data_IF_301918886487
#
_entry.id   IF_301918886487
#
_cell.length_a   1.000
_cell.length_b   1.000
_cell.length_c   1.000
_cell.angle_alpha   90.00
_cell.angle_beta   90.00
_cell.angle_gamma   90.00
#
_symmetry.space_group_name_H-M   'P 1'
#
loop_
_entity.id
_entity.type
_entity.pdbx_description
1 polymer ?
#
# COMPACT_ATOMS: atom_id res chain seq x y z
N UNK A 1 3.75 -39.99 20.54
CA UNK A 1 3.07 -39.53 21.07
C UNK A 1 3.29 -38.12 21.99
N UNK A 2 4.98 -38.01 21.85
CA UNK A 2 5.90 -36.90 22.45
C UNK A 2 5.13 -35.40 20.92
N UNK A 3 5.14 -35.96 19.83
CA UNK A 3 5.67 -35.23 18.76
C UNK A 3 3.68 -34.19 18.23
N UNK A 4 3.01 -35.17 18.85
CA UNK A 4 1.40 -34.83 18.74
C UNK A 4 0.86 -34.06 19.58
N UNK A 5 1.90 -33.90 21.03
CA UNK A 5 1.29 -32.64 21.92
C UNK A 5 2.11 -31.73 21.63
N UNK A 6 2.94 -32.09 21.05
CA UNK A 6 3.93 -30.82 20.51
C UNK A 6 3.54 -29.96 19.71
N UNK A 7 2.86 -30.38 18.96
CA UNK A 7 2.09 -29.93 17.09
C UNK A 7 0.66 -29.23 18.58
N UNK A 8 -0.39 -29.81 18.81
CA UNK A 8 -1.33 -29.43 19.82
C UNK A 8 -1.16 -28.00 20.64
N UNK A 9 -0.34 -28.08 21.23
CA UNK A 9 0.21 -26.88 21.99
C UNK A 9 0.59 -25.73 21.53
N UNK A 10 1.91 -26.09 19.71
CA UNK A 10 1.74 -25.00 18.78
C UNK A 10 0.65 -24.35 18.50
N UNK A 11 -0.25 -24.73 18.16
CA UNK A 11 -1.58 -24.43 17.27
C UNK A 11 -2.24 -23.46 18.23
N UNK A 12 -2.03 -23.84 19.63
CA UNK A 12 -2.89 -22.78 20.62
C UNK A 12 -2.50 -21.07 20.80
N UNK A 13 -1.20 -21.98 21.11
CA UNK A 13 -0.09 -20.74 20.99
C UNK A 13 -0.12 -19.39 20.00
N UNK A 14 -0.12 -20.38 19.01
CA UNK A 14 -0.39 -19.33 16.90
C UNK A 14 -1.82 -18.73 17.58
N UNK A 15 -2.38 -19.51 17.84
CA UNK A 15 -4.18 -18.70 17.83
C UNK A 15 -3.75 -17.74 18.90
N UNK A 16 -3.26 -18.50 20.42
CA UNK A 16 -2.75 -17.34 21.02
C UNK A 16 -2.63 -15.57 20.69
N UNK A 17 -1.27 -15.34 20.30
CA UNK A 17 -0.91 -14.61 19.69
C UNK A 17 -1.73 -13.64 18.88
N UNK A 18 -2.08 -14.02 17.81
CA UNK A 18 -2.81 -14.32 16.79
C UNK A 18 -4.02 -13.53 17.43
N UNK A 19 -4.99 -13.93 18.44
CA UNK A 19 -6.22 -13.37 19.21
C UNK A 19 -5.47 -12.30 20.23
N UNK A 20 -4.47 -11.98 20.51
CA UNK A 20 -3.75 -10.99 21.68
C UNK A 20 -3.86 -9.71 20.52
N UNK A 21 -2.94 -10.22 19.18
CA UNK A 21 -3.06 -8.87 18.06
C UNK A 21 -3.90 -8.56 17.45
N UNK A 22 -5.04 -9.43 17.64
CA UNK A 22 -6.64 -8.95 16.65
C UNK A 22 -7.54 -7.90 17.77
N UNK A 23 -7.13 -8.35 19.23
CA UNK A 23 -7.82 -7.49 20.02
C UNK A 23 -6.93 -6.10 20.42
N UNK A 24 -5.61 -5.58 19.84
CA UNK A 24 -4.92 -5.18 20.51
C UNK A 24 -4.35 -4.72 21.93
N UNK A 25 -3.62 -5.94 22.12
CA UNK A 25 -2.93 -5.45 23.14
C UNK A 25 -1.56 -5.26 23.25
N UNK A 26 -1.16 -4.03 24.32
CA UNK A 26 -0.19 -3.37 24.45
C UNK A 26 1.27 -4.36 24.15
N UNK A 27 1.77 -3.39 22.74
CA UNK A 27 3.45 -3.53 22.84
C UNK A 27 3.96 -4.73 23.26
N UNK A 28 4.36 -4.74 24.55
CA UNK A 28 5.07 -5.35 25.85
C UNK A 28 4.69 -6.71 25.92
N UNK A 29 3.39 -6.84 26.02
CA UNK A 29 2.54 -8.25 25.94
C UNK A 29 3.01 -8.44 24.89
N UNK A 30 2.35 -8.31 23.62
CA UNK A 30 3.07 -9.16 22.31
C UNK A 30 4.44 -9.34 22.05
N UNK A 31 5.30 -8.83 22.49
CA UNK A 31 6.45 -9.23 22.51
C UNK A 31 6.71 -10.17 23.47
N UNK A 32 6.09 -10.20 24.52
CA UNK A 32 6.28 -11.26 25.68
C UNK A 32 5.68 -12.44 24.99
N UNK A 33 4.93 -12.28 24.42
CA UNK A 33 4.22 -13.62 23.84
C UNK A 33 5.02 -14.05 22.81
N UNK A 34 5.16 -13.00 21.68
CA UNK A 34 6.10 -13.60 20.88
C UNK A 34 7.73 -14.51 21.09
N UNK A 35 8.48 -13.64 22.21
CA UNK A 35 9.39 -13.71 22.71
C UNK A 35 9.26 -15.40 23.43
N UNK A 36 8.47 -15.73 24.04
CA UNK A 36 8.11 -16.59 25.13
C UNK A 36 8.50 -17.99 24.47
N UNK A 37 8.22 -18.27 23.23
CA UNK A 37 8.54 -19.21 22.70
C UNK A 37 9.86 -19.72 22.46
N UNK A 38 10.69 -19.25 22.96
CA UNK A 38 12.37 -19.00 22.67
C UNK A 38 12.85 -19.95 23.99
N UNK A 39 12.26 -20.27 24.76
CA UNK A 39 12.61 -20.71 26.08
C UNK A 39 11.95 -21.84 26.67
N UNK A 40 11.65 -22.47 25.79
CA UNK A 40 11.44 -24.21 25.46
C UNK A 40 12.32 -25.22 25.21
N UNK A 41 13.46 -25.82 25.61
CA UNK A 41 14.12 -26.38 25.22
C UNK A 41 13.93 -27.79 24.53
N UNK A 42 13.94 -27.59 23.36
CA UNK A 42 13.84 -28.86 22.40
C UNK A 42 14.57 -28.59 21.25
N UNK A 43 15.31 -29.49 20.43
CA UNK A 43 16.44 -29.41 19.62
C UNK A 43 16.13 -28.94 18.51
N UNK A 44 15.24 -28.04 17.83
CA UNK A 44 15.29 -27.32 16.45
C UNK A 44 14.43 -25.57 17.35
N UNK A 45 15.63 -24.94 17.36
CA UNK A 45 14.93 -23.72 17.56
C UNK A 45 14.84 -22.66 16.50
N UNK A 46 14.47 -23.32 14.92
CA UNK A 46 14.00 -22.52 13.47
C UNK A 46 13.07 -21.99 13.50
N UNK A 47 12.22 -22.96 14.47
CA UNK A 47 10.64 -23.60 14.18
C UNK A 47 9.68 -23.01 14.94
N UNK A 48 10.32 -21.92 16.69
CA UNK A 48 9.72 -21.70 17.49
C UNK A 48 8.69 -20.73 17.95
N UNK A 49 9.60 -19.15 17.11
CA UNK A 49 9.42 -17.99 17.54
C UNK A 49 8.35 -17.18 16.32
N UNK A 50 7.68 -16.11 16.14
CA UNK A 50 7.11 -15.57 15.49
C UNK A 50 8.27 -14.58 14.90
N UNK A 51 8.61 -14.56 13.72
CA UNK A 51 9.84 -13.39 13.39
C UNK A 51 9.06 -12.18 13.51
N UNK A 52 9.98 -11.02 13.39
CA UNK A 52 9.05 -9.78 13.18
C UNK A 52 8.64 -9.34 12.39
N UNK A 53 9.09 -10.00 10.71
CA UNK A 53 8.18 -10.02 10.00
C UNK A 53 6.85 -11.01 9.75
N UNK A 54 6.39 -11.80 10.57
CA UNK A 54 5.44 -12.31 10.80
C UNK A 54 4.49 -11.87 11.47
N UNK A 55 5.01 -11.32 12.49
CA UNK A 55 4.34 -10.11 13.48
C UNK A 55 3.62 -9.11 12.56
N UNK A 56 4.44 -8.50 12.12
CA UNK A 56 3.76 -6.96 11.27
C UNK A 56 2.94 -7.38 10.10
N UNK A 57 3.29 -8.96 9.57
CA UNK A 57 1.84 -9.17 8.46
C UNK A 57 0.56 -8.92 9.64
N UNK A 58 0.11 -9.41 11.11
CA UNK A 58 -0.71 -9.58 11.58
C UNK A 58 -1.04 -8.21 12.37
N UNK A 59 -0.48 -7.46 12.25
CA UNK A 59 -0.09 -6.12 13.01
C UNK A 59 -0.99 -5.10 11.86
N UNK A 60 -0.30 -5.40 10.32
CA UNK A 60 -1.28 -4.98 9.08
C UNK A 60 -2.92 -5.54 8.83
N UNK A 61 -2.97 -6.87 9.37
CA UNK A 61 -4.23 -7.25 9.00
C UNK A 61 -5.36 -6.87 9.93
N UNK A 62 -4.51 -6.54 11.50
CA UNK A 62 -5.53 -5.97 12.73
C UNK A 62 -5.37 -4.30 12.74
N UNK A 63 -4.52 -3.61 11.88
CA UNK A 63 -4.87 -2.51 11.85
C UNK A 63 -3.64 -1.99 13.33
N UNK A 64 -2.63 -2.73 13.84
CA UNK A 64 -2.16 -2.39 14.98
C UNK A 64 -1.18 -1.91 14.58
N UNK A 65 -1.42 -0.28 14.73
CA UNK A 65 -0.79 0.55 14.08
C UNK A 65 0.87 0.93 15.16
N UNK A 66 0.36 1.18 16.62
CA UNK A 66 1.30 0.97 17.38
C UNK A 66 2.19 -0.44 17.65
N UNK A 67 1.89 -1.14 17.34
CA UNK A 67 2.45 -3.08 16.90
C UNK A 67 3.54 -2.78 16.02
N UNK A 68 2.75 -1.66 14.88
CA UNK A 68 3.61 -2.15 13.61
C UNK A 68 5.24 -0.49 13.37
N UNK A 69 4.22 -0.21 14.35
CA UNK A 69 5.33 1.13 14.51
C UNK A 69 6.46 0.98 15.35
N UNK A 70 5.78 -0.18 16.55
CA UNK A 70 7.53 -0.77 16.96
C UNK A 70 8.22 -1.80 16.84
N UNK A 71 7.83 -2.72 15.98
CA UNK A 71 8.03 -3.79 15.03
C UNK A 71 9.18 -2.59 14.03
N UNK A 72 8.54 -2.13 13.12
CA UNK A 72 9.53 -1.19 11.95
C UNK A 72 10.27 -0.10 12.52
N UNK A 73 10.41 0.02 13.89
CA UNK A 73 11.37 0.86 14.59
C UNK A 73 12.53 0.30 15.39
N UNK A 74 12.25 -1.26 15.42
CA UNK A 74 13.44 -1.91 16.83
C UNK A 74 13.93 -2.73 15.60
N UNK A 75 13.26 -2.99 14.48
CA UNK A 75 13.55 -4.12 13.97
C UNK A 75 13.27 -3.96 12.34
N UNK A 76 13.76 -2.57 12.01
CA UNK A 76 13.53 -2.46 10.52
C UNK A 76 13.82 -3.39 9.27
N UNK A 77 14.74 -4.24 9.40
CA UNK A 77 15.42 -5.14 8.63
C UNK A 77 14.68 -6.41 8.50
N UNK A 78 13.98 -7.19 9.74
CA UNK A 78 14.11 -8.26 10.14
C UNK A 78 12.24 -8.64 10.24
N UNK A 79 11.76 -7.18 10.17
CA UNK A 79 10.13 -6.41 10.00
C UNK A 79 10.17 -6.64 8.84
N UNK A 80 10.72 -6.29 7.88
CA UNK A 80 10.60 -6.50 6.54
C UNK A 80 10.90 -7.12 5.44
N UNK A 81 11.75 -8.65 6.08
CA UNK A 81 12.39 -10.07 5.27
C UNK A 81 11.24 -10.78 5.12
N UNK A 82 11.49 -11.60 4.30
CA UNK A 82 10.77 -12.60 3.67
C UNK A 82 9.96 -13.21 5.03
N UNK A 83 8.58 -13.29 5.13
CA UNK A 83 8.09 -14.32 5.90
C UNK A 83 8.42 -15.58 5.46
N UNK A 84 8.52 -16.19 6.59
CA UNK A 84 8.63 -18.05 6.44
C UNK A 84 7.49 -18.55 5.39
N UNK A 85 8.16 -19.75 4.78
CA UNK A 85 7.04 -20.97 4.11
C UNK A 85 5.82 -20.98 4.70
N UNK A 86 5.44 -20.85 6.01
CA UNK A 86 4.02 -21.14 6.64
C UNK A 86 2.96 -20.29 5.97
N UNK A 87 3.76 -19.19 5.82
CA UNK A 87 2.06 -17.43 5.48
C UNK A 87 2.02 -17.57 3.86
N UNK A 88 2.88 -18.54 3.23
CA UNK A 88 2.77 -17.93 2.30
C UNK A 88 2.99 -19.22 0.86
N UNK A 89 1.97 -19.59 0.08
CA UNK A 89 2.04 -20.73 -0.55
C UNK A 89 2.66 -20.70 -1.88
N UNK A 90 2.78 -18.98 -2.20
CA UNK A 90 3.42 -18.59 -3.53
C UNK A 90 4.32 -17.69 -3.12
N UNK A 91 5.14 -17.80 -3.70
CA UNK A 91 6.43 -16.35 -2.57
C UNK A 91 6.09 -14.92 -3.61
N UNK A 92 5.38 -14.31 -2.24
CA UNK A 92 4.74 -12.67 -3.14
C UNK A 92 6.15 -12.02 -2.66
N UNK A 93 6.88 -11.57 -3.61
CA UNK A 93 7.72 -10.01 -2.83
C UNK A 93 6.90 -9.27 -2.39
N UNK A 94 7.45 -8.47 -1.15
CA UNK A 94 6.85 -7.47 -0.03
C UNK A 94 5.56 -7.69 0.22
N UNK A 95 4.81 -8.83 0.73
CA UNK A 95 3.92 -9.20 1.44
C UNK A 95 3.04 -8.28 2.14
N UNK A 96 4.00 -7.04 3.16
CA UNK A 96 3.48 -6.32 4.55
C UNK A 96 2.99 -4.77 3.60
N UNK A 97 3.40 -4.73 1.77
CA UNK A 97 3.23 -3.63 1.51
C UNK A 97 1.79 -4.02 0.96
N UNK A 98 1.79 -5.10 0.13
CA UNK A 98 0.68 -5.57 -0.56
C UNK A 98 -1.01 -6.02 0.33
N UNK A 99 -0.42 -6.41 1.80
CA UNK A 99 -1.29 -6.32 2.51
C UNK A 99 -2.03 -5.00 3.31
N UNK A 100 -0.83 -4.01 3.31
CA UNK A 100 -1.30 -2.76 3.70
C UNK A 100 -2.40 -2.12 2.87
N UNK A 101 -1.99 -2.55 1.41
CA UNK A 101 -3.13 -2.19 0.53
C UNK A 101 -4.20 -2.60 0.55
N UNK A 102 -4.38 -4.02 0.35
CA UNK A 102 -5.69 -4.93 0.45
C UNK A 102 -6.23 -4.44 1.55
N UNK A 103 -5.92 -4.30 2.87
CA UNK A 103 -6.96 -4.12 3.95
C UNK A 103 -6.80 -2.27 4.28
N UNK A 104 -6.33 -1.94 3.08
CA UNK A 104 -6.55 -0.42 3.44
C UNK A 104 -5.93 0.11 4.72
N UNK A 105 -4.76 0.02 5.09
CA UNK A 105 -4.14 0.10 6.51
C UNK A 105 -3.04 1.29 5.72
N UNK A 106 -3.36 2.78 5.47
CA UNK A 106 -2.62 4.20 5.03
C UNK A 106 -2.02 4.46 6.06
N UNK A 107 -1.85 4.16 7.35
CA UNK A 107 -1.01 4.38 8.06
C UNK A 107 0.24 3.68 8.53
N UNK A 108 0.07 2.40 8.26
CA UNK A 108 1.04 1.40 8.35
C UNK A 108 1.54 1.40 7.59
N UNK A 109 0.86 1.75 6.15
CA UNK A 109 1.65 1.37 4.32
C UNK A 109 2.66 2.79 4.24
N UNK A 110 2.49 4.06 4.91
CA UNK A 110 3.27 5.13 5.08
C UNK A 110 4.29 4.66 6.15
N UNK A 111 4.34 4.32 7.04
CA UNK A 111 5.20 3.67 8.07
C UNK A 111 6.52 2.71 7.17
N UNK A 112 5.51 1.77 6.44
CA UNK A 112 6.47 0.61 5.77
C UNK A 112 7.27 1.53 4.91
N UNK A 113 6.46 2.37 3.99
CA UNK A 113 7.16 2.99 2.95
C UNK A 113 8.35 3.88 3.57
N UNK A 114 8.19 4.67 4.16
CA UNK A 114 8.97 5.38 4.92
C UNK A 114 10.69 4.80 5.67
N UNK A 115 10.10 3.22 6.32
CA UNK A 115 11.58 2.26 6.57
C UNK A 115 12.32 2.24 5.26
N UNK A 116 10.97 1.74 4.20
CA UNK A 116 11.52 1.25 2.81
C UNK A 116 13.38 2.16 2.42
N UNK A 117 12.68 3.37 2.30
CA UNK A 117 13.58 4.25 2.12
C UNK A 117 14.61 5.00 2.50
N UNK A 118 14.33 4.40 4.60
CA UNK A 118 15.96 5.10 5.17
C UNK A 118 16.91 3.77 5.06
N UNK A 119 16.12 2.15 4.66
CA UNK A 119 17.11 1.40 4.38
C UNK A 119 17.78 1.22 2.93
N UNK A 120 19.44 1.68 3.16
CA UNK A 120 20.13 1.79 2.67
C UNK A 120 20.51 0.26 1.69
N UNK A 121 20.57 -0.86 2.46
CA UNK A 121 20.78 -2.29 1.58
C UNK A 121 19.29 -3.34 1.29
N UNK A 122 17.92 -2.46 1.67
CA UNK A 122 16.76 -3.70 1.34
C UNK A 122 16.80 -3.53 -0.50
N UNK A 123 17.91 -4.60 -0.80
CA UNK A 123 17.93 -4.67 -2.47
C UNK A 123 17.28 -3.57 -3.73
N UNK A 124 18.57 -3.52 -4.74
CA UNK A 124 17.99 -3.17 -5.91
C UNK A 124 16.59 -3.58 -6.12
N UNK A 125 15.93 -4.78 -5.76
CA UNK A 125 15.07 -5.57 -5.70
C UNK A 125 14.09 -5.13 -4.92
N UNK A 126 14.23 -4.80 -4.10
CA UNK A 126 13.03 -3.58 -3.24
C UNK A 126 12.55 -2.83 -4.10
N UNK A 127 13.19 -2.16 -4.79
CA UNK A 127 12.93 -0.76 -5.49
C UNK A 127 12.59 -1.47 -7.03
N UNK A 128 13.10 -2.26 -7.94
CA UNK A 128 12.68 -2.99 -8.67
C UNK A 128 12.15 -4.27 -8.32
N UNK A 129 11.86 -4.61 -7.59
CA UNK A 129 10.64 -5.89 -7.38
C UNK A 129 9.81 -5.61 -6.06
N UNK A 130 9.35 -3.78 -5.91
CA UNK A 130 7.93 -4.20 -5.24
C UNK A 130 7.04 -4.96 -5.96
N UNK A 131 7.17 -5.63 -6.46
CA UNK A 131 6.86 -6.33 -8.34
C UNK A 131 6.27 -7.70 -8.42
N UNK A 132 5.09 -7.96 -8.36
CA UNK A 132 4.83 -8.81 -8.91
C UNK A 132 4.29 -9.59 -7.21
N UNK A 133 2.67 -9.80 -7.15
CA UNK A 133 1.81 -10.76 -7.09
C UNK A 133 2.21 -12.05 -8.39
N UNK A 134 1.38 -13.75 -7.73
CA UNK A 134 1.30 -14.16 -8.82
C UNK A 134 0.96 -13.85 -10.42
N UNK A 135 0.68 -12.80 -10.72
CA UNK A 135 0.17 -12.36 -12.52
C UNK A 135 1.01 -11.47 -12.19
N UNK A 136 2.19 -10.62 -11.93
CA UNK A 136 2.77 -9.60 -12.60
C UNK A 136 2.39 -8.17 -11.30
N UNK A 137 1.61 -8.15 -10.62
CA UNK A 137 0.48 -7.16 -10.04
C UNK A 137 1.77 -5.97 -9.49
N UNK A 138 1.74 -5.01 -9.11
CA UNK A 138 2.77 -4.69 -8.27
C UNK A 138 0.88 -3.68 -7.20
N UNK A 139 1.69 -3.34 -5.93
CA UNK A 139 1.36 -2.83 -5.23
C UNK A 139 -0.06 -1.95 -5.28
N UNK A 140 0.74 -0.86 -6.58
CA UNK A 140 -0.62 0.22 -7.51
C UNK A 140 -1.33 -0.41 -7.82
N UNK A 141 -1.17 -1.58 -8.57
CA UNK A 141 -2.00 -2.33 -9.66
C UNK A 141 -3.24 -2.69 -8.53
N UNK A 142 -2.95 -3.42 -7.42
CA UNK A 142 -3.89 -3.71 -6.43
C UNK A 142 -4.07 -2.42 -5.90
N UNK A 143 -4.16 -1.30 -5.34
CA UNK A 143 -4.90 -0.46 -4.84
C UNK A 143 -5.87 0.32 -6.22
N UNK A 144 -5.47 0.33 -7.37
CA UNK A 144 -6.02 0.44 -8.74
C UNK A 144 -7.07 -0.28 -8.42
N UNK A 145 -6.90 -1.21 -8.53
CA UNK A 145 -8.40 -2.99 -8.57
C UNK A 145 -9.18 -2.70 -7.59
N UNK A 146 -8.63 -2.46 -6.35
CA UNK A 146 -9.27 -1.88 -5.29
C UNK A 146 -9.96 -0.41 -4.91
N UNK A 147 -9.24 -0.14 -5.75
CA UNK A 147 -10.24 1.91 -6.15
C UNK A 147 -9.51 2.30 -4.75
N UNK A 148 -8.24 2.56 -4.35
CA UNK A 148 -7.93 2.61 -3.17
C UNK A 148 -7.13 4.18 -3.56
N UNK A 149 -7.34 5.39 -3.16
CA UNK A 149 -7.04 6.68 -3.91
C UNK A 149 -5.77 7.54 -2.81
N UNK A 150 -5.92 6.69 -1.83
CA UNK A 150 -5.09 7.04 -0.03
C UNK A 150 -4.06 6.07 -0.58
N UNK A 151 -3.80 5.38 -0.79
CA UNK A 151 -3.11 3.88 -1.03
C UNK A 151 -2.34 4.54 -2.79
N UNK A 152 -2.57 4.76 -3.01
CA UNK A 152 -1.98 5.01 -4.54
C UNK A 152 -1.43 6.19 -4.70
N UNK A 153 -1.61 7.26 -3.54
CA UNK A 153 -1.19 8.61 -3.63
C UNK A 153 -0.14 7.95 -2.37
N UNK A 154 0.40 7.48 -1.90
CA UNK A 154 1.58 7.19 -1.03
C UNK A 154 2.44 6.22 -1.30
N UNK A 155 1.80 5.26 -2.54
CA UNK A 155 2.83 4.70 -3.35
C UNK A 155 3.31 5.38 -4.31
N UNK A 156 2.58 6.17 -5.25
CA UNK A 156 3.16 6.87 -6.32
C UNK A 156 3.94 8.07 -5.57
N UNK A 157 3.80 9.06 -4.25
CA UNK A 157 4.17 9.45 -3.93
C UNK A 157 5.93 8.51 -3.22
N UNK A 158 5.79 7.68 -2.87
CA UNK A 158 7.23 6.93 -2.59
C UNK A 158 8.13 6.64 -3.77
N UNK A 159 7.60 7.08 -4.95
CA UNK A 159 8.25 6.71 -6.81
C UNK A 159 7.88 5.58 -7.00
N UNK A 160 7.25 4.65 -7.02
CA UNK A 160 6.66 3.73 -7.34
C UNK A 160 5.98 3.79 -8.83
N UNK A 161 6.34 3.28 -9.84
CA UNK A 161 6.00 3.76 -11.34
C UNK A 161 4.90 3.70 -11.61
N UNK A 162 3.87 4.81 -12.00
CA UNK A 162 2.46 4.83 -12.96
C UNK A 162 2.49 4.49 -13.83
N UNK A 163 3.76 3.32 -14.96
CA UNK A 163 3.36 2.90 -15.64
C UNK A 163 4.20 1.39 -16.35
N UNK A 164 4.21 1.03 -14.89
CA UNK A 164 4.64 -0.42 -14.92
C UNK A 164 3.52 -1.57 -15.44
N UNK A 165 4.11 -2.34 -16.16
CA UNK A 165 2.82 -3.41 -16.74
C UNK A 165 3.03 -4.40 -15.60
N UNK A 166 1.21 -4.79 -15.60
CA UNK A 166 1.57 -6.07 -14.93
C UNK A 166 1.58 -6.92 -15.94
N UNK A 167 1.50 -8.53 -15.68
CA UNK A 167 2.18 -10.10 -16.49
C UNK A 167 1.20 -9.76 -17.39
N UNK A 168 0.00 -9.15 -17.80
CA UNK A 168 -0.90 -8.88 -19.09
C UNK A 168 -0.44 -7.64 -19.50
N UNK A 169 0.66 -7.12 -19.65
CA UNK A 169 0.84 -5.69 -20.02
C UNK A 169 0.14 -4.75 -19.91
N UNK A 170 -0.62 -4.87 -18.81
CA UNK A 170 -1.75 -4.04 -18.87
C UNK A 170 -1.21 -2.61 -17.23
N UNK A 171 -1.27 -1.62 -17.88
CA UNK A 171 -0.31 -0.27 -17.10
C UNK A 171 -1.82 -0.04 -15.66
N UNK A 172 -1.72 0.34 -14.43
CA UNK A 172 -2.34 0.86 -13.58
C UNK A 172 -3.37 1.77 -13.86
N UNK A 173 -3.17 2.53 -15.22
CA UNK A 173 -4.52 3.18 -15.56
C UNK A 173 -5.36 2.63 -16.93
N UNK A 174 -4.93 0.75 -17.05
CA UNK A 174 -5.44 0.16 -17.61
C UNK A 174 -6.32 -0.50 -16.97
N UNK A 175 -6.05 -0.99 -15.81
CA UNK A 175 -6.79 -1.45 -14.81
C UNK A 175 -8.33 -0.83 -14.80
N UNK A 176 -7.81 0.66 -14.33
CA UNK A 176 -8.90 1.26 -13.76
C UNK A 176 -9.75 1.66 -15.06
N UNK A 177 -9.23 1.63 -15.96
CA UNK A 177 -10.48 1.99 -17.64
C UNK A 177 -10.80 0.69 -17.43
N UNK A 178 -10.56 -0.11 -17.60
CA UNK A 178 -11.22 -1.68 -17.73
C UNK A 178 -12.20 -1.84 -16.51
N UNK A 179 -12.03 -1.25 -15.71
CA UNK A 179 -13.31 -1.53 -14.57
C UNK A 179 -14.24 -0.17 -14.90
N UNK A 180 -14.08 0.70 -15.45
CA UNK A 180 -14.94 2.23 -15.85
C UNK A 180 -15.89 1.51 -17.09
N UNK A 181 -15.57 0.76 -18.35
CA UNK A 181 -15.72 0.40 -19.38
C UNK A 181 -17.18 -0.23 -19.30
N UNK A 182 -17.62 -0.99 -18.10
CA UNK A 182 -18.63 -1.49 -17.65
C UNK A 182 -19.69 -0.54 -17.05
N UNK A 183 -19.01 0.26 -16.18
CA UNK A 183 -20.02 1.02 -15.49
C UNK A 183 -20.98 2.25 -15.94
N UNK A 184 -21.97 2.42 -16.03
CA UNK A 184 -22.89 3.59 -15.82
C UNK A 184 -22.76 4.98 -15.59
N UNK A 185 -22.20 5.05 -14.40
CA UNK A 185 -21.70 6.13 -14.07
C UNK A 185 -20.23 5.48 -12.86
N UNK A 186 -19.38 6.48 -12.99
CA UNK A 186 -18.40 6.27 -12.02
C UNK A 186 -18.30 6.47 -10.62
N UNK A 187 -18.26 6.07 -9.92
CA UNK A 187 -18.29 5.71 -8.49
C UNK A 187 -17.00 7.29 -8.26
N UNK A 188 -17.65 8.31 -6.97
CA UNK A 188 -16.37 9.10 -6.76
C UNK A 188 -15.00 8.49 -6.60
N UNK A 189 -14.95 7.81 -6.08
CA UNK A 189 -13.73 6.64 -5.70
C UNK A 189 -12.83 6.60 -7.19
N UNK A 190 -13.54 5.96 -8.25
CA UNK A 190 -12.80 5.72 -9.12
C UNK A 190 -12.21 6.78 -10.45
N UNK A 191 -13.29 7.89 -9.96
CA UNK A 191 -12.91 8.80 -10.65
C UNK A 191 -11.13 9.51 -9.80
N UNK A 192 -11.78 9.72 -8.44
CA UNK A 192 -10.65 9.85 -8.02
C UNK A 192 -9.06 9.46 -8.03
N UNK A 193 -9.24 7.72 -7.83
CA UNK A 193 -7.93 7.25 -8.85
C UNK A 193 -7.32 7.63 -10.17
N UNK A 194 -8.40 7.69 -11.28
CA UNK A 194 -7.61 8.07 -12.25
C UNK A 194 -6.81 9.53 -12.10
N UNK A 195 -7.92 10.45 -11.71
CA UNK A 195 -7.22 11.79 -11.75
C UNK A 195 -5.83 11.98 -10.57
N UNK A 196 -6.01 10.94 -9.68
CA UNK A 196 -4.87 11.06 -8.70
C UNK A 196 -3.52 10.23 -9.71
N UNK A 197 -3.89 9.36 -10.41
CA UNK A 197 -3.07 8.52 -11.18
C UNK A 197 -2.30 9.63 -12.07
N UNK A 198 -2.94 10.27 -13.21
CA UNK A 198 -3.14 11.19 -14.22
C UNK A 198 -2.02 12.33 -13.45
N UNK A 199 -2.38 12.62 -12.18
CA UNK A 199 -1.22 14.07 -11.52
C UNK A 199 0.23 13.46 -11.68
N UNK A 200 0.57 12.04 -11.88
CA UNK A 200 2.28 11.16 -11.71
C UNK A 200 2.52 10.81 -13.07
N UNK A 201 1.64 10.79 -13.84
CA UNK A 201 2.04 10.55 -15.22
C UNK A 201 1.63 11.71 -16.24
N UNK A 202 3.18 12.16 -16.55
CA UNK A 202 3.47 13.60 -17.21
C UNK A 202 3.16 12.90 -18.91
N UNK A 203 3.76 11.85 -19.08
CA UNK A 203 3.61 10.87 -20.51
C UNK A 203 2.13 9.75 -19.91
N UNK A 204 1.59 10.04 -20.90
CA UNK A 204 0.52 9.20 -21.42
C UNK A 204 1.07 8.21 -22.12
N UNK A 205 1.53 6.62 -20.89
CA UNK A 205 1.74 5.45 -21.85
C UNK A 205 0.70 4.61 -21.07
N UNK A 206 -0.10 4.19 -21.93
CA UNK A 206 -1.22 2.51 -21.88
C UNK A 206 -1.93 1.98 -22.71
N UNK A 207 -2.42 0.94 -22.49
CA UNK A 207 -2.77 0.15 -23.95
C UNK A 207 -4.22 0.68 -24.36
N UNK A 208 -5.13 0.76 -23.17
CA UNK A 208 -6.82 0.93 -23.67
C UNK A 208 -6.78 2.43 -24.56
N UNK A 209 -6.09 2.96 -25.09
CA UNK A 209 -6.16 4.48 -25.86
C UNK A 209 -6.79 4.12 -27.36
N UNK A 210 -6.46 3.14 -27.53
CA UNK A 210 -7.79 2.71 -28.93
C UNK A 210 -9.11 2.54 -28.28
N UNK A 211 -9.30 1.89 -27.51
CA UNK A 211 -10.70 1.75 -27.13
C UNK A 211 -11.15 3.15 -26.31
N UNK A 212 -11.01 3.73 -26.23
CA UNK A 212 -11.56 5.16 -25.95
C UNK A 212 -11.71 5.80 -27.00
N UNK A 213 -10.80 5.67 -27.97
CA UNK A 213 -10.92 6.10 -29.59
C UNK A 213 -12.39 6.07 -30.19
N UNK A 214 -12.55 4.33 -30.09
CA UNK A 214 -13.49 3.75 -30.64
C UNK A 214 -14.82 4.31 -30.12
N UNK A 215 -14.85 3.78 -28.93
CA UNK A 215 -16.29 3.89 -28.30
C UNK A 215 -16.34 5.20 -27.25
N UNK A 216 -16.59 7.14 -28.06
CA UNK A 216 -15.36 8.04 -26.68
C UNK A 216 -16.90 8.06 -25.35
N UNK A 217 -18.35 7.88 -26.37
CA UNK A 217 -19.40 8.11 -25.05
C UNK A 217 -19.44 7.24 -24.38
N UNK A 218 -19.31 5.69 -24.26
CA UNK A 218 -19.14 4.99 -23.46
C UNK A 218 -18.16 5.54 -22.13
N UNK A 219 -17.12 6.22 -21.98
CA UNK A 219 -16.16 6.74 -21.24
C UNK A 219 -16.29 8.27 -20.69
N UNK A 220 -17.15 9.05 -21.74
CA UNK A 220 -17.84 10.24 -21.42
C UNK A 220 -18.99 9.97 -20.03
N UNK A 221 -19.84 9.43 -19.82
CA UNK A 221 -20.09 9.18 -19.03
C UNK A 221 -19.07 9.17 -17.27
N UNK A 222 -18.29 8.10 -17.41
CA UNK A 222 -17.64 7.98 -16.46
C UNK A 222 -16.48 8.88 -16.16
N UNK A 223 -15.73 9.59 -16.68
CA UNK A 223 -14.43 10.13 -16.87
C UNK A 223 -14.94 11.70 -17.26
N UNK A 224 -15.79 12.24 -18.07
CA UNK A 224 -16.11 13.67 -18.83
C UNK A 224 -15.37 13.39 -19.81
N UNK A 225 -15.97 14.94 -20.70
CA UNK A 225 -15.84 14.70 -21.96
C UNK A 225 -14.18 14.98 -22.19
N UNK A 226 -13.64 16.23 -21.41
CA UNK A 226 -12.45 16.41 -21.80
C UNK A 226 -11.25 15.50 -20.84
N UNK A 227 -11.50 14.96 -19.81
CA UNK A 227 -10.48 13.86 -19.56
C UNK A 227 -10.42 12.16 -21.01
N UNK A 228 -11.94 12.39 -21.44
CA UNK A 228 -11.33 11.43 -22.41
C UNK A 228 -10.64 12.31 -23.72
N UNK A 229 -11.19 13.44 -24.21
CA UNK A 229 -10.37 13.91 -25.17
C UNK A 229 -8.69 13.94 -24.68
N UNK A 230 -8.39 14.08 -23.45
CA UNK A 230 -6.99 14.23 -22.99
C UNK A 230 -6.38 12.97 -23.25
N UNK A 231 -7.32 11.80 -22.39
CA UNK A 231 -6.10 10.54 -23.26
C UNK A 231 -6.49 10.03 -24.38
N UNK A 232 -7.14 10.73 -25.23
CA UNK A 232 -7.35 9.78 -26.66
C UNK A 232 -6.24 10.89 -27.79
N UNK A 233 -5.68 11.99 -26.61
CA UNK A 233 -4.67 12.87 -27.80
C UNK A 233 -5.28 14.02 -28.23
N UNK A 234 -6.18 13.92 -27.79
CA UNK A 234 -7.50 15.41 -28.54
C UNK A 234 -7.36 16.49 -27.93
N UNK A 235 -6.79 16.86 -27.22
CA UNK A 235 -6.53 17.74 -26.15
C UNK A 235 -4.98 17.68 -25.16
N UNK A 236 -4.58 19.08 -25.35
CA UNK A 236 -3.35 18.84 -24.41
C UNK A 236 -3.85 18.70 -22.56
N UNK A 237 -3.39 18.65 -21.64
CA UNK A 237 -3.41 18.45 -20.75
C UNK A 237 -3.80 19.92 -20.39
N UNK A 238 -4.70 19.91 -19.17
CA UNK A 238 -5.19 20.88 -18.38
C UNK A 238 -4.02 21.50 -17.83
N UNK A 239 -4.21 23.05 -17.86
CA UNK A 239 -3.03 23.93 -16.71
C UNK A 239 -2.72 23.21 -15.01
N UNK A 240 -3.70 23.10 -15.07
CA UNK A 240 -3.48 22.88 -13.50
C UNK A 240 -3.48 21.20 -13.19
N UNK A 241 -3.45 20.19 -14.27
CA UNK A 241 -2.71 19.25 -14.25
C UNK A 241 -1.18 19.24 -14.52
N UNK A 242 -0.91 19.75 -15.43
CA UNK A 242 0.44 20.18 -15.76
C UNK A 242 1.39 20.50 -14.45
N UNK A 243 0.92 21.39 -14.20
CA UNK A 243 1.26 22.51 -13.04
C UNK A 243 1.14 21.67 -11.81
N UNK A 244 0.39 20.72 -11.48
CA UNK A 244 0.66 19.62 -10.55
C UNK A 244 1.56 18.78 -10.64
N UNK A 245 1.58 18.01 -11.52
CA UNK A 245 2.57 17.50 -12.07
C UNK A 245 4.29 17.98 -11.90
N UNK A 246 4.23 18.90 -12.04
CA UNK A 246 5.42 19.63 -12.16
C UNK A 246 5.63 20.27 -10.48
N UNK A 247 4.75 20.00 -9.78
CA UNK A 247 5.39 20.46 -8.70
C UNK A 247 5.29 18.88 -7.63
N UNK A 248 4.48 18.12 -8.07
CA UNK A 248 4.85 16.57 -7.22
C UNK A 248 6.12 15.78 -8.34
N UNK A 249 6.96 16.45 -9.51
CA UNK A 249 8.00 15.33 -9.83
C UNK A 249 9.38 16.43 -8.71
N UNK A 250 8.84 17.53 -8.41
CA UNK A 250 10.11 18.43 -7.33
C UNK A 250 9.96 17.24 -5.90
N UNK A 251 9.26 16.90 -5.81
CA UNK A 251 8.99 16.28 -4.31
C UNK A 251 9.77 15.24 -3.97
N UNK A 252 10.74 14.84 -2.78
CA UNK A 252 11.44 14.28 -2.22
C UNK A 252 10.75 12.72 -1.80
N UNK A 253 10.62 11.43 -2.83
CA UNK A 253 9.77 10.28 -2.00
C UNK A 253 10.04 9.86 -0.86
N UNK A 254 10.73 10.31 -0.33
CA UNK A 254 11.40 9.60 1.07
C UNK A 254 10.76 10.50 1.68
N UNK A 255 10.09 11.98 2.19
CA UNK A 255 9.70 12.66 2.71
C UNK A 255 7.76 13.76 1.66
N UNK A 256 7.79 12.62 1.03
CA UNK A 256 6.85 12.94 -0.21
C UNK A 256 5.56 13.42 0.95
N UNK A 257 5.06 13.26 1.94
CA UNK A 257 3.59 13.60 2.62
C UNK A 257 3.65 14.56 3.80
N UNK A 258 4.68 14.70 4.12
CA UNK A 258 5.23 15.84 4.74
C UNK A 258 5.40 17.03 4.02
N UNK A 259 6.37 17.07 2.91
CA UNK A 259 6.67 17.89 1.60
C UNK A 259 5.11 18.33 1.13
N UNK A 260 4.20 17.40 0.95
CA UNK A 260 2.79 17.70 0.11
C UNK A 260 1.75 18.37 0.99
N UNK A 261 2.36 18.04 2.76
CA UNK A 261 1.10 19.07 3.59
C UNK A 261 1.75 20.09 3.81
N UNK A 262 2.91 20.19 3.60
CA UNK A 262 3.82 21.78 3.98
C UNK A 262 3.81 23.02 2.58
N UNK A 263 3.14 22.34 1.12
CA UNK A 263 2.72 23.12 0.48
C UNK A 263 2.14 24.02 0.50
N UNK A 264 2.52 25.55 0.01
CA UNK A 264 1.51 26.83 0.59
C UNK A 264 0.07 26.79 -0.55
N UNK A 265 -0.82 25.56 -0.85
CA UNK A 265 -1.93 25.82 -1.51
C UNK A 265 -2.88 25.19 -0.68
N UNK A 266 -4.15 26.21 -1.53
CA UNK A 266 -5.45 25.53 -0.59
C UNK A 266 -5.44 24.24 -1.04
N UNK A 267 -5.78 23.33 0.38
CA UNK A 267 -6.24 21.79 0.81
C UNK A 267 -7.31 21.32 -0.13
N UNK A 268 -7.96 22.16 -1.47
CA UNK A 268 -8.60 21.73 -2.43
C UNK A 268 -7.91 21.64 -3.36
N UNK A 269 -7.17 22.05 -3.67
CA UNK A 269 -6.03 21.64 -4.70
C UNK A 269 -5.22 20.69 -4.53
N UNK A 270 -4.95 20.10 -3.53
CA UNK A 270 -3.97 19.21 -2.54
C UNK A 270 -4.39 17.48 -3.04
N UNK A 271 -3.65 17.07 -3.83
CA UNK A 271 -5.26 15.58 -3.85
C UNK A 271 -5.28 14.77 -2.91
N UNK A 272 -6.76 14.53 -2.90
CA UNK A 272 -6.99 13.56 -2.08
C UNK A 272 -6.91 12.82 -1.68
N UNK A 273 -6.55 12.86 0.05
CA UNK A 273 -6.19 11.22 0.33
C UNK A 273 -5.19 11.22 1.49
N UNK A 274 -4.55 12.18 1.96
CA UNK A 274 -3.64 13.28 2.83
C UNK A 274 -4.19 13.63 3.83
N UNK A 275 -5.60 14.65 3.67
CA UNK A 275 -6.43 15.34 4.53
C UNK A 275 -6.49 13.97 5.84
N UNK A 276 -6.17 14.02 6.89
CA UNK A 276 -6.54 13.45 7.67
C UNK A 276 -5.46 12.85 8.71
N UNK A 277 -4.74 13.58 9.13
CA UNK A 277 -3.59 13.52 10.37
C UNK A 277 -4.48 13.18 11.46
N UNK A 278 -3.96 12.58 12.60
CA UNK A 278 -5.16 12.62 13.73
C UNK A 278 -5.24 14.22 14.23
N UNK A 279 -6.67 14.00 14.02
CA UNK A 279 -7.25 15.43 14.29
C UNK A 279 -6.50 16.21 15.85
N UNK A 280 -5.78 17.15 16.25
CA UNK A 280 -5.39 17.50 17.50
C UNK A 280 -6.78 16.66 18.60
N UNK A 281 -6.21 15.86 19.03
CA UNK A 281 -6.65 15.54 20.45
C UNK A 281 -7.51 17.21 21.05
N UNK A 282 -8.52 17.41 21.30
CA UNK A 282 -8.88 18.06 22.10
C UNK A 282 -8.67 17.79 23.16
N UNK A 283 -7.26 18.23 24.13
CA UNK A 283 -6.83 18.34 25.26
C UNK A 283 -7.82 20.08 25.70
N UNK A 284 -9.01 19.93 25.46
CA UNK A 284 -9.51 20.92 26.45
C UNK A 284 -10.21 20.02 27.74
N UNK A 285 -9.18 20.40 29.11
CA UNK A 285 -9.75 20.25 30.33
C UNK A 285 -11.19 21.33 30.94
N UNK A 286 -11.39 20.49 31.98
CA UNK A 286 -12.55 21.80 32.68
C UNK A 286 -14.02 21.50 32.27
N UNK A 287 -15.28 21.39 33.13
CA UNK A 287 -15.08 21.00 34.71
C UNK A 287 -15.46 19.58 35.30
#
# INVERSE_FOLDING_TARGET
MSSAVSLEQRRCLSLLFYRAVRDLKPVWMLEDMRTMLALCPDEDHSQKTYSPSEALLYAVVHDHQAYAQYLLSRFPEEALAEPGERFCCCPTPSPHLSLAVRYDRHSILGLILQVVHRLPRAAPDVREGLVQQGDGKTPLHLACEMVRPEAMLLLLGSGESPVAPDAQGLTPLDILLEQLKDCKEASRGRRQCVDTLLMFMPRLQFHMQGALRREPHRWTSALGPDTVQFLTGQRPAPLLLISMQTVLQQLSPTTFSDSLMQLPIPPSLKPAGLAHGPGPHCRDRTL
#
